data_IF_982395003693
#
_entry.id   IF_982395003693
#
_cell.length_a   1.000
_cell.length_b   1.000
_cell.length_c   1.000
_cell.angle_alpha   90.00
_cell.angle_beta   90.00
_cell.angle_gamma   90.00
#
_symmetry.space_group_name_H-M   'P 1'
#
loop_
_entity.id
_entity.type
_entity.pdbx_description
1 polymer ?
#
# COMPACT_ATOMS: atom_id res chain seq x y z
N UNK A 1 -19.97 18.50 -10.51
CA UNK A 1 -21.26 19.18 -10.58
C UNK A 1 -20.95 20.53 -9.70
N UNK A 2 -20.78 21.47 -10.29
CA UNK A 2 -21.04 22.87 -10.14
C UNK A 2 -20.25 23.86 -11.32
N UNK A 3 -20.90 24.04 -12.58
CA UNK A 3 -20.17 25.97 -13.29
C UNK A 3 -20.39 26.36 -12.74
N UNK A 4 -19.83 27.42 -12.84
CA UNK A 4 -20.42 28.64 -13.34
C UNK A 4 -19.10 30.07 -13.42
N UNK A 5 -18.72 30.20 -14.85
CA UNK A 5 -18.51 31.92 -14.75
C UNK A 5 -19.26 32.57 -15.90
N UNK A 6 -19.25 33.44 -15.78
CA UNK A 6 -20.43 34.28 -16.60
C UNK A 6 -19.67 34.53 -17.45
N UNK A 7 -20.53 34.85 -18.86
CA UNK A 7 -20.59 35.56 -19.86
C UNK A 7 -20.39 36.72 -19.32
N UNK A 8 -19.30 37.73 -20.21
CA UNK A 8 -19.42 39.28 -20.58
C UNK A 8 -18.66 39.12 -21.91
N UNK A 9 -19.45 39.45 -22.93
CA UNK A 9 -19.19 40.23 -24.49
C UNK A 9 -18.53 41.53 -24.18
N UNK A 10 -17.10 41.13 -24.78
CA UNK A 10 -16.64 42.68 -25.54
C UNK A 10 -15.86 42.20 -26.61
N UNK A 11 -16.62 42.78 -27.95
CA UNK A 11 -16.47 42.95 -29.11
C UNK A 11 -14.94 43.77 -29.10
N UNK A 12 -13.99 43.78 -29.49
CA UNK A 12 -12.85 44.55 -30.07
C UNK A 12 -11.41 43.60 -30.78
N UNK A 13 -11.76 43.69 -31.94
CA UNK A 13 -10.46 42.75 -32.60
C UNK A 13 -9.28 42.57 -32.22
N UNK A 14 -8.46 41.51 -32.35
CA UNK A 14 -7.34 41.80 -32.89
C UNK A 14 -7.19 40.02 -33.40
N UNK A 15 -6.13 39.86 -34.70
CA UNK A 15 -5.72 38.76 -35.89
C UNK A 15 -5.32 37.27 -34.72
N UNK A 16 -5.68 36.50 -34.89
CA UNK A 16 -5.24 35.36 -33.96
C UNK A 16 -5.38 33.57 -34.84
N UNK A 17 -4.37 33.11 -35.37
CA UNK A 17 -4.45 31.88 -35.58
C UNK A 17 -5.65 30.74 -35.33
N UNK A 18 -6.18 29.77 -35.96
CA UNK A 18 -7.56 29.29 -35.53
C UNK A 18 -6.69 28.06 -35.40
N UNK A 19 -6.49 27.81 -33.42
CA UNK A 19 -6.23 26.55 -33.35
C UNK A 19 -8.07 26.07 -33.61
N UNK A 20 -8.21 24.68 -33.90
CA UNK A 20 -9.37 23.96 -34.59
C UNK A 20 -9.42 23.03 -32.62
N UNK A 21 -9.68 24.11 -32.06
CA UNK A 21 -10.27 23.03 -30.78
C UNK A 21 -11.08 21.70 -31.28
N UNK A 22 -10.45 20.89 -31.74
CA UNK A 22 -11.28 19.65 -32.24
C UNK A 22 -12.41 19.50 -31.00
N UNK A 23 -13.76 19.86 -30.63
CA UNK A 23 -14.76 19.72 -29.91
C UNK A 23 -15.12 17.85 -29.76
N UNK A 24 -14.50 17.27 -29.08
CA UNK A 24 -14.94 16.40 -28.73
C UNK A 24 -16.62 16.23 -28.13
N UNK A 25 -17.57 16.99 -28.72
CA UNK A 25 -18.70 17.55 -28.25
C UNK A 25 -19.26 16.15 -28.60
N UNK A 26 -19.41 15.76 -29.62
CA UNK A 26 -20.23 14.52 -30.35
C UNK A 26 -20.24 13.33 -29.64
N UNK A 27 -19.69 12.78 -28.47
CA UNK A 27 -19.68 11.33 -27.76
C UNK A 27 -20.33 11.86 -26.55
N UNK A 28 -20.73 12.80 -25.89
CA UNK A 28 -21.67 13.09 -24.20
C UNK A 28 -23.13 12.77 -25.08
N UNK A 29 -23.71 12.07 -25.41
CA UNK A 29 -25.28 11.73 -25.07
C UNK A 29 -25.65 10.43 -25.25
N UNK A 30 -24.92 9.62 -24.28
CA UNK A 30 -25.77 8.11 -23.83
C UNK A 30 -25.36 8.11 -22.60
N UNK A 31 -26.38 8.73 -21.59
CA UNK A 31 -26.50 8.59 -20.27
C UNK A 31 -26.88 6.57 -20.58
N UNK A 32 -25.60 5.62 -20.38
CA UNK A 32 -25.40 4.86 -20.20
C UNK A 32 -26.48 4.79 -18.62
N UNK A 33 -27.64 4.00 -18.49
CA UNK A 33 -29.02 3.78 -17.61
C UNK A 33 -27.57 2.67 -16.87
N UNK A 34 -26.95 3.46 -15.37
CA UNK A 34 -26.57 2.65 -14.26
C UNK A 34 -27.38 1.37 -14.13
N UNK A 35 -26.74 0.11 -14.33
CA UNK A 35 -27.62 -0.77 -14.24
C UNK A 35 -28.03 -0.92 -12.13
N UNK A 36 -29.20 -1.16 -12.31
CA UNK A 36 -30.20 -1.20 -11.31
C UNK A 36 -29.16 -1.97 -10.04
N UNK A 37 -29.45 -1.29 -8.87
CA UNK A 37 -28.36 -2.48 -7.57
C UNK A 37 -28.41 -3.42 -7.36
N UNK A 38 -27.67 -4.60 -7.17
CA UNK A 38 -28.31 -6.01 -6.85
C UNK A 38 -28.17 -6.90 -5.32
N UNK A 39 -28.10 -5.53 -4.53
CA UNK A 39 -28.24 -5.80 -3.76
C UNK A 39 -29.52 -6.86 -2.67
N UNK A 40 -30.66 -6.53 -3.44
CA UNK A 40 -32.16 -6.86 -3.24
C UNK A 40 -32.82 -8.12 -4.15
N UNK A 41 -31.06 -8.75 -4.72
CA UNK A 41 -31.61 -10.03 -5.33
C UNK A 41 -31.65 -11.39 -4.61
N UNK A 42 -32.35 -12.58 -4.70
CA UNK A 42 -32.55 -13.78 -4.08
C UNK A 42 -31.07 -14.61 -3.88
N UNK A 43 -29.82 -14.44 -4.86
CA UNK A 43 -28.95 -14.72 -4.84
C UNK A 43 -27.80 -13.56 -3.60
N UNK A 44 -28.56 -12.47 -3.85
CA UNK A 44 -27.31 -11.57 -2.81
C UNK A 44 -28.17 -11.64 -1.34
N UNK A 45 -29.24 -12.11 -1.09
CA UNK A 45 -29.67 -12.55 0.47
C UNK A 45 -28.95 -13.72 0.86
N UNK A 46 -29.35 -14.73 -0.34
CA UNK A 46 -28.61 -16.13 0.08
C UNK A 46 -27.19 -15.44 0.70
N UNK A 47 -26.65 -15.17 -0.08
CA UNK A 47 -25.49 -14.49 0.05
C UNK A 47 -24.92 -13.95 1.90
N UNK A 48 -25.89 -12.73 1.92
CA UNK A 48 -26.32 -12.71 4.01
C UNK A 48 -26.13 -13.53 4.52
N UNK A 49 -27.38 -14.40 3.78
CA UNK A 49 -27.55 -15.42 5.41
C UNK A 49 -26.62 -16.03 5.02
N UNK A 50 -25.33 -16.62 4.13
CA UNK A 50 -23.97 -17.57 4.44
C UNK A 50 -22.97 -16.78 4.99
N UNK A 51 -23.50 -15.04 4.99
CA UNK A 51 -22.06 -14.54 5.84
C UNK A 51 -22.24 -14.48 7.51
N UNK A 52 -23.83 -14.54 7.65
CA UNK A 52 -24.24 -13.69 8.99
C UNK A 52 -24.48 -15.79 9.51
N UNK A 53 -23.78 -16.66 8.84
CA UNK A 53 -23.81 -17.58 9.39
C UNK A 53 -22.19 -18.31 9.54
N UNK A 54 -21.89 -18.07 8.32
CA UNK A 54 -20.06 -18.69 8.01
C UNK A 54 -19.12 -17.61 9.17
N UNK A 55 -19.45 -16.48 9.37
CA UNK A 55 -18.71 -15.72 9.85
C UNK A 55 -18.56 -15.92 11.83
N UNK A 56 -19.21 -16.28 11.88
CA UNK A 56 -19.98 -16.28 13.50
C UNK A 56 -19.65 -17.76 13.83
N UNK A 57 -19.91 -18.57 12.84
CA UNK A 57 -19.29 -20.63 12.89
C UNK A 57 -17.65 -20.43 12.84
N UNK A 58 -17.07 -19.30 12.25
CA UNK A 58 -15.80 -19.61 12.02
C UNK A 58 -15.10 -19.19 13.18
N UNK A 59 -15.92 -17.81 13.73
CA UNK A 59 -15.76 -17.52 15.62
C UNK A 59 -15.45 -18.76 16.29
N UNK A 60 -16.37 -19.39 16.03
CA UNK A 60 -17.35 -20.54 17.05
C UNK A 60 -16.59 -21.86 17.29
N UNK A 61 -15.52 -21.91 16.01
CA UNK A 61 -14.92 -22.85 15.72
C UNK A 61 -13.59 -22.94 16.44
N UNK A 62 -13.20 -21.70 15.98
CA UNK A 62 -11.59 -21.69 16.32
C UNK A 62 -11.73 -21.08 18.26
N UNK A 63 -12.88 -20.46 18.73
CA UNK A 63 -12.82 -20.41 20.21
C UNK A 63 -12.91 -21.70 20.54
N UNK A 64 -13.62 -22.91 19.92
CA UNK A 64 -13.75 -24.31 20.60
C UNK A 64 -12.96 -24.84 20.55
N UNK A 65 -11.90 -24.80 19.28
CA UNK A 65 -10.92 -25.74 19.41
C UNK A 65 -9.36 -25.17 20.30
N UNK A 66 -10.19 -23.50 20.42
CA UNK A 66 -8.74 -22.95 21.63
C UNK A 66 -9.30 -23.06 23.17
N UNK A 67 -9.90 -23.89 23.65
CA UNK A 67 -10.56 -24.38 24.15
C UNK A 67 -9.45 -25.32 25.44
N UNK A 68 -9.13 -25.06 26.43
CA UNK A 68 -8.40 -25.83 27.85
C UNK A 68 -8.99 -27.05 27.63
N UNK A 69 -10.18 -27.59 27.61
CA UNK A 69 -11.00 -28.85 27.59
C UNK A 69 -10.90 -29.15 26.30
N UNK A 70 -10.41 -29.20 25.42
CA UNK A 70 -10.51 -29.86 24.49
C UNK A 70 -9.29 -30.67 24.07
N UNK A 71 -9.84 -31.92 23.46
CA UNK A 71 -9.11 -33.08 23.72
C UNK A 71 -7.40 -32.92 22.85
N UNK A 72 -7.04 -31.88 21.95
CA UNK A 72 -6.50 -31.44 20.87
C UNK A 72 -5.28 -30.41 21.91
N UNK A 73 -5.73 -29.84 22.87
CA UNK A 73 -5.53 -28.08 23.52
C UNK A 73 -4.04 -29.07 23.84
N UNK A 74 -3.58 -30.08 24.87
CA UNK A 74 -2.03 -30.54 25.29
C UNK A 74 -1.31 -30.26 24.45
N UNK A 75 -1.36 -30.83 23.28
CA UNK A 75 -0.90 -31.21 21.91
C UNK A 75 0.09 -29.73 21.15
N UNK A 76 -0.40 -28.79 21.62
CA UNK A 76 -0.29 -27.26 21.48
C UNK A 76 0.00 -26.23 22.24
N UNK A 77 -0.42 -26.79 23.29
CA UNK A 77 -0.08 -25.82 24.49
C UNK A 77 0.79 -25.20 25.27
N UNK A 78 1.94 -26.17 24.42
CA UNK A 78 3.23 -25.33 25.05
C UNK A 78 4.16 -24.60 24.41
N UNK A 79 3.53 -24.12 22.78
CA UNK A 79 3.72 -23.10 22.04
C UNK A 79 2.81 -22.07 21.70
N UNK A 80 2.19 -22.01 23.06
CA UNK A 80 1.02 -20.68 23.23
C UNK A 80 1.63 -20.02 24.40
N UNK A 81 1.74 -19.00 23.96
CA UNK A 81 2.09 -17.39 25.34
C UNK A 81 0.94 -16.95 25.61
N UNK A 82 1.43 -16.52 26.91
CA UNK A 82 0.42 -15.79 27.81
C UNK A 82 -0.27 -14.50 27.56
N UNK A 83 -1.67 -14.34 26.83
CA UNK A 83 -2.31 -13.11 26.51
C UNK A 83 -2.56 -12.31 27.40
N UNK A 84 -3.14 -10.88 26.82
CA UNK A 84 -3.89 -10.04 27.81
C UNK A 84 -5.66 -10.11 28.05
N UNK A 85 -5.84 -10.97 27.19
CA UNK A 85 -7.56 -11.13 26.91
C UNK A 85 -7.92 -12.31 27.81
N UNK A 86 -8.41 -11.76 29.12
CA UNK A 86 -8.92 -12.80 30.29
C UNK A 86 -8.18 -14.37 31.12
N UNK A 87 -6.56 -14.32 30.46
CA UNK A 87 -5.72 -15.26 30.77
C UNK A 87 -6.01 -15.99 29.90
N UNK A 88 -6.42 -15.50 28.93
CA UNK A 88 -6.04 -17.00 27.89
C UNK A 88 -4.86 -16.92 27.13
N UNK A 89 -4.51 -17.67 26.68
CA UNK A 89 -3.37 -18.24 25.75
C UNK A 89 -3.58 -17.90 24.70
N UNK A 90 -2.38 -17.43 23.98
CA UNK A 90 -2.44 -17.23 22.69
C UNK A 90 -0.96 -17.61 21.81
N UNK A 91 -1.25 -17.99 19.96
CA UNK A 91 -0.42 -18.18 19.58
C UNK A 91 0.78 -17.14 19.22
N UNK A 92 2.02 -16.82 19.68
CA UNK A 92 3.26 -15.72 19.31
C UNK A 92 3.95 -16.23 18.05
N UNK A 93 3.72 -17.79 17.59
CA UNK A 93 4.51 -18.30 16.63
C UNK A 93 4.94 -17.27 15.47
N UNK A 94 3.73 -17.14 14.81
CA UNK A 94 3.99 -16.22 13.58
C UNK A 94 4.54 -14.70 13.87
N UNK A 95 5.84 -14.63 13.34
CA UNK A 95 6.99 -13.59 13.56
C UNK A 95 6.14 -11.93 12.95
N UNK A 96 5.26 -11.97 12.13
CA UNK A 96 5.28 -10.77 11.28
C UNK A 96 3.72 -10.26 12.51
N UNK A 97 3.08 -11.15 13.05
CA UNK A 97 1.98 -10.66 13.87
C UNK A 97 2.46 -10.69 14.95
N UNK A 98 3.57 -11.40 15.69
CA UNK A 98 4.87 -11.28 17.04
C UNK A 98 5.40 -9.67 16.67
N UNK A 99 5.84 -9.39 15.92
CA UNK A 99 6.47 -7.93 15.93
C UNK A 99 5.80 -7.14 16.19
N UNK A 100 4.67 -6.86 15.58
CA UNK A 100 3.58 -6.04 15.98
C UNK A 100 3.04 -5.59 17.39
N UNK A 101 2.37 -6.99 17.89
CA UNK A 101 2.02 -7.18 18.80
C UNK A 101 2.64 -7.20 19.80
N UNK A 102 4.06 -7.65 19.88
CA UNK A 102 5.05 -7.23 20.77
C UNK A 102 5.09 -6.09 21.20
N UNK A 103 5.30 -4.84 20.13
CA UNK A 103 5.49 -3.48 20.00
C UNK A 103 4.03 -3.08 19.72
N UNK A 104 3.14 -3.14 20.43
CA UNK A 104 2.20 -2.45 20.08
C UNK A 104 1.94 -1.38 20.95
N UNK A 105 2.70 -0.93 21.76
CA UNK A 105 2.49 0.16 22.76
C UNK A 105 3.35 1.45 21.85
N UNK A 106 4.60 1.29 21.04
CA UNK A 106 5.35 2.24 21.03
C UNK A 106 4.95 2.61 19.53
N UNK A 107 4.29 1.16 18.52
CA UNK A 107 3.19 1.91 17.65
C UNK A 107 2.21 2.67 17.54
N UNK A 108 1.62 2.16 18.66
CA UNK A 108 0.32 3.15 19.42
C UNK A 108 0.88 4.56 19.65
N UNK A 109 1.96 4.79 19.97
CA UNK A 109 2.26 6.16 20.08
C UNK A 109 3.36 6.75 19.07
N UNK A 110 3.78 5.84 18.15
CA UNK A 110 4.24 6.55 16.98
C UNK A 110 2.48 7.05 16.45
N UNK A 111 1.59 6.59 16.30
CA UNK A 111 0.22 6.62 15.79
C UNK A 111 0.06 8.02 16.39
N UNK A 112 -0.45 8.02 17.78
CA UNK A 112 -0.65 9.35 18.50
C UNK A 112 0.18 10.70 17.91
N UNK A 113 1.96 10.47 18.00
CA UNK A 113 2.57 11.69 17.62
C UNK A 113 2.21 11.87 15.83
N UNK A 114 2.29 10.82 15.66
CA UNK A 114 1.85 11.06 13.51
C UNK A 114 0.69 11.91 13.37
N UNK A 115 -1.06 11.79 14.12
CA UNK A 115 -1.84 12.49 14.40
C UNK A 115 -1.43 14.13 15.11
N UNK A 116 -1.28 14.30 16.13
CA UNK A 116 -0.87 15.54 16.33
C UNK A 116 0.41 16.38 15.53
N UNK A 117 1.36 15.38 15.27
CA UNK A 117 2.10 16.66 14.52
C UNK A 117 1.43 16.39 12.94
N UNK A 118 1.02 15.65 12.35
CA UNK A 118 -0.02 16.13 11.50
C UNK A 118 -0.84 16.70 11.60
N UNK A 119 -1.76 17.43 12.18
CA UNK A 119 -2.31 18.21 12.73
C UNK A 119 -2.29 19.75 12.80
N UNK A 120 -0.70 19.38 13.64
CA UNK A 120 0.10 21.16 13.89
C UNK A 120 0.35 21.43 12.58
N UNK A 121 1.33 20.64 11.43
CA UNK A 121 1.55 21.03 10.37
C UNK A 121 0.13 21.70 9.71
N UNK A 122 -0.59 20.79 9.44
CA UNK A 122 -1.54 21.43 8.76
C UNK A 122 -1.69 22.92 9.26
N UNK A 123 -2.36 23.10 10.43
CA UNK A 123 -2.86 24.20 11.06
C UNK A 123 -1.77 25.40 11.00
N UNK A 124 -0.38 24.76 11.03
CA UNK A 124 0.85 25.97 11.32
C UNK A 124 1.00 26.53 9.53
N UNK A 125 1.04 25.61 8.54
CA UNK A 125 2.07 25.69 7.40
C UNK A 125 0.94 24.99 5.71
N UNK A 126 0.05 24.27 6.32
CA UNK A 126 -0.74 24.45 5.18
C UNK A 126 -2.12 25.48 4.13
N UNK A 127 -1.82 25.84 3.68
CA UNK A 127 -3.23 27.08 3.36
C UNK A 127 -4.46 26.28 3.21
N UNK A 128 -5.63 27.06 3.98
CA UNK A 128 -6.68 26.47 3.97
C UNK A 128 -7.55 26.35 2.39
N UNK A 129 -6.57 26.99 1.62
CA UNK A 129 -7.26 26.69 -0.28
C UNK A 129 -6.35 25.68 -0.74
N UNK A 130 -7.31 24.18 -1.31
CA UNK A 130 -6.92 23.33 -1.96
C UNK A 130 -6.16 24.06 -3.35
N UNK A 131 -4.93 23.35 -3.39
CA UNK A 131 -4.04 23.76 -4.70
C UNK A 131 -4.79 23.12 -5.94
N UNK A 132 -4.78 24.76 -7.09
CA UNK A 132 -5.37 24.29 -8.09
C UNK A 132 -4.62 24.34 -9.22
N UNK A 133 -3.06 24.33 -9.13
CA UNK A 133 -2.28 23.91 -10.21
C UNK A 133 -1.33 22.97 -9.91
N UNK A 134 -1.09 22.67 -10.76
CA UNK A 134 0.22 21.28 -10.59
C UNK A 134 1.40 21.87 -9.96
N UNK A 135 1.80 23.36 -10.14
CA UNK A 135 2.85 23.59 -9.54
C UNK A 135 2.97 23.94 -8.25
N UNK A 136 2.05 23.89 -7.65
CA UNK A 136 2.13 24.48 -6.06
C UNK A 136 2.33 23.08 -5.12
N UNK A 137 3.34 24.01 -4.28
CA UNK A 137 4.19 22.65 -3.46
C UNK A 137 3.11 21.97 -2.48
N UNK A 138 2.94 20.45 -2.48
CA UNK A 138 2.02 20.01 -2.02
C UNK A 138 2.64 19.49 -0.60
N UNK A 139 2.89 21.02 0.67
CA UNK A 139 3.65 20.42 1.70
C UNK A 139 2.77 19.29 2.88
N UNK A 140 2.09 19.23 2.24
CA UNK A 140 1.61 17.40 3.34
C UNK A 140 2.52 16.45 2.66
N UNK A 141 2.65 16.16 1.36
CA UNK A 141 3.29 15.15 1.04
C UNK A 141 4.78 14.97 1.35
N UNK A 142 5.70 16.34 1.61
CA UNK A 142 6.65 16.24 2.21
C UNK A 142 6.50 16.10 3.44
N UNK A 143 6.02 16.48 4.13
CA UNK A 143 5.43 16.25 5.80
C UNK A 143 5.59 14.80 5.89
N UNK A 144 4.50 13.99 4.81
CA UNK A 144 4.37 12.23 4.99
C UNK A 144 5.91 11.37 4.72
N UNK A 145 6.38 12.45 4.02
CA UNK A 145 7.56 11.40 3.22
C UNK A 145 8.65 12.00 4.46
N UNK A 146 8.62 12.54 4.99
CA UNK A 146 9.98 12.55 6.13
C UNK A 146 9.10 11.74 7.25
N UNK A 147 7.95 11.52 7.70
CA UNK A 147 7.43 11.36 8.89
C UNK A 147 7.27 9.76 8.75
N UNK A 148 7.60 9.63 7.05
CA UNK A 148 7.38 7.72 6.69
C UNK A 148 8.65 7.72 7.46
N UNK A 149 9.98 8.65 6.38
CA UNK A 149 11.23 7.79 6.40
C UNK A 149 11.94 8.12 7.79
N UNK A 150 11.61 8.96 9.07
CA UNK A 150 12.02 8.69 10.05
C UNK A 150 11.30 6.96 10.97
N UNK A 151 9.66 6.85 10.80
CA UNK A 151 8.94 6.09 11.45
C UNK A 151 9.48 5.18 10.76
N UNK A 152 10.01 4.77 9.72
CA UNK A 152 10.52 3.22 8.39
C UNK A 152 11.61 3.02 9.35
N UNK A 153 12.65 4.02 9.47
CA UNK A 153 13.92 4.25 10.29
C UNK A 153 13.81 3.60 11.73
N UNK A 154 12.92 3.96 12.59
CA UNK A 154 12.18 3.56 14.19
C UNK A 154 12.20 2.28 13.65
N UNK A 155 11.61 1.70 12.88
CA UNK A 155 10.78 0.21 12.56
C UNK A 155 11.79 -0.77 12.14
N UNK A 156 12.40 -0.14 11.10
CA UNK A 156 13.27 -1.31 10.32
C UNK A 156 15.13 -0.49 9.99
N UNK A 157 15.30 -0.12 11.15
CA UNK A 157 17.19 0.56 11.48
C UNK A 157 17.54 0.62 10.23
N UNK A 158 18.20 0.14 9.93
CA UNK A 158 19.78 0.63 9.28
C UNK A 158 19.33 -0.69 7.81
N UNK A 159 17.96 -0.99 8.21
CA UNK A 159 17.44 -1.99 7.06
C UNK A 159 16.63 -1.43 6.23
N UNK A 160 16.59 0.29 6.51
CA UNK A 160 15.59 0.88 5.57
C UNK A 160 16.63 1.25 4.47
N UNK A 161 17.65 1.33 4.34
CA UNK A 161 18.67 1.79 3.25
C UNK A 161 18.22 0.45 2.30
N UNK A 162 18.39 -0.95 2.86
CA UNK A 162 18.00 -1.93 1.62
C UNK A 162 16.83 -2.36 1.64
N UNK A 163 15.91 -1.84 2.04
CA UNK A 163 14.35 -1.58 1.27
C UNK A 163 14.19 -0.46 0.16
N UNK A 164 14.72 0.85 0.68
CA UNK A 164 14.97 2.16 -0.35
C UNK A 164 15.82 1.18 -1.68
N UNK A 165 16.55 0.45 -1.48
CA UNK A 165 17.93 0.10 -2.90
C UNK A 165 16.87 -1.01 -3.70
N UNK A 166 16.15 -2.11 -2.90
CA UNK A 166 15.24 -3.30 -3.41
C UNK A 166 14.06 -2.26 -4.35
N UNK A 167 13.38 -1.23 -3.61
CA UNK A 167 12.25 -0.60 -4.43
C UNK A 167 12.84 0.30 -5.30
N UNK A 168 13.80 1.25 -5.16
CA UNK A 168 14.48 2.02 -6.77
C UNK A 168 14.57 0.96 -7.63
N UNK A 169 15.33 0.23 -7.57
CA UNK A 169 15.77 -0.81 -8.63
C UNK A 169 14.29 -1.72 -9.80
N UNK A 170 13.50 -1.95 -8.12
CA UNK A 170 11.99 -2.68 -9.24
C UNK A 170 11.69 -1.56 -9.73
N UNK A 171 11.48 0.04 -9.13
CA UNK A 171 10.84 1.17 -9.95
C UNK A 171 11.72 1.35 -10.94
N UNK A 172 13.07 1.36 -11.17
CA UNK A 172 13.78 1.43 -11.84
C UNK A 172 13.65 0.23 -13.77
N UNK A 173 13.46 -0.72 -13.14
CA UNK A 173 12.85 -1.68 -14.19
C UNK A 173 11.31 -1.48 -14.84
N UNK A 174 10.56 -1.03 -13.99
CA UNK A 174 9.24 -0.22 -14.73
C UNK A 174 9.81 0.84 -16.09
N UNK A 175 10.49 1.81 -15.18
CA UNK A 175 10.50 2.96 -15.82
C UNK A 175 11.58 2.66 -17.38
N UNK A 176 12.40 1.83 -17.59
CA UNK A 176 13.42 1.49 -18.53
C UNK A 176 12.49 0.09 -19.56
N UNK A 177 11.51 -0.42 -19.05
CA UNK A 177 11.37 -1.12 -19.75
C UNK A 177 9.66 -1.08 -20.06
N UNK A 178 9.17 -0.29 -19.58
CA UNK A 178 8.09 0.49 -19.86
C UNK A 178 6.94 -0.66 -20.49
N UNK A 179 6.29 -0.78 -21.11
CA UNK A 179 5.26 -1.12 -21.91
C UNK A 179 5.57 -2.78 -22.85
N UNK A 180 7.07 -2.85 -22.70
CA UNK A 180 7.54 -4.21 -22.89
C UNK A 180 7.23 -5.05 -22.22
N UNK A 181 6.89 -6.58 -22.57
CA UNK A 181 6.74 -7.85 -22.09
C UNK A 181 8.11 -7.89 -20.93
N UNK A 182 9.19 -7.30 -21.56
CA UNK A 182 10.46 -7.75 -20.11
C UNK A 182 10.11 -6.99 -19.12
N UNK A 183 9.24 -6.16 -19.18
CA UNK A 183 8.74 -5.42 -17.62
C UNK A 183 8.50 -6.39 -16.56
N UNK A 184 7.91 -7.16 -17.19
CA UNK A 184 6.70 -7.71 -16.92
C UNK A 184 7.86 -9.22 -15.80
N UNK A 185 8.64 -9.99 -16.79
CA UNK A 185 9.31 -11.20 -16.82
C UNK A 185 10.43 -10.75 -15.71
N UNK A 186 11.09 -8.82 -16.18
CA UNK A 186 12.29 -9.18 -15.31
C UNK A 186 11.84 -8.50 -13.60
N UNK A 187 10.62 -8.42 -13.61
CA UNK A 187 9.95 -7.79 -12.54
C UNK A 187 9.73 -8.98 -11.55
N UNK A 188 9.05 -10.09 -12.20
CA UNK A 188 8.86 -11.50 -11.33
C UNK A 188 10.06 -11.63 -10.73
N UNK A 189 11.09 -12.67 -11.86
CA UNK A 189 12.42 -12.57 -11.57
C UNK A 189 12.91 -12.12 -10.38
N UNK A 190 13.37 -10.50 -10.78
CA UNK A 190 13.70 -10.24 -9.64
C UNK A 190 13.12 -10.20 -8.07
N UNK A 191 12.03 -9.82 -7.66
CA UNK A 191 11.34 -10.15 -6.94
C UNK A 191 11.27 -11.28 -6.30
N UNK A 192 11.09 -12.68 -7.00
CA UNK A 192 11.25 -13.74 -6.69
C UNK A 192 12.57 -13.95 -6.13
N UNK A 193 14.00 -13.86 -6.80
CA UNK A 193 14.99 -13.41 -6.33
C UNK A 193 15.28 -13.11 -5.00
N UNK A 194 14.71 -11.68 -4.79
CA UNK A 194 14.81 -11.01 -2.97
C UNK A 194 13.84 -11.81 -2.24
N UNK A 195 12.92 -12.52 -2.67
CA UNK A 195 12.30 -13.47 -1.67
C UNK A 195 13.24 -14.61 -1.26
N UNK A 196 13.61 -14.84 -1.85
CA UNK A 196 14.73 -16.20 -2.19
C UNK A 196 15.73 -15.82 -0.93
N UNK A 197 16.42 -14.91 -1.31
CA UNK A 197 17.48 -14.18 -1.15
C UNK A 197 17.51 -13.42 1.01
N UNK A 198 16.17 -12.92 0.39
CA UNK A 198 16.09 -12.75 1.96
C UNK A 198 15.67 -13.71 3.38
N UNK A 199 15.02 -14.80 2.53
CA UNK A 199 14.83 -16.49 3.52
C UNK A 199 16.15 -17.16 3.82
N UNK A 200 17.16 -16.68 2.67
CA UNK A 200 18.75 -17.53 2.70
C UNK A 200 19.13 -16.73 3.89
N UNK A 201 19.05 -15.44 3.47
CA UNK A 201 20.59 -14.84 4.29
C UNK A 201 19.80 -14.20 5.75
N UNK A 202 18.47 -14.11 5.65
CA UNK A 202 17.56 -13.72 7.06
C UNK A 202 17.78 -12.31 6.86
N UNK A 203 18.02 -11.60 5.49
CA UNK A 203 17.47 -9.85 5.94
C UNK A 203 19.21 -9.04 5.33
N UNK A 204 20.04 -9.74 5.28
CA UNK A 204 21.26 -9.71 4.66
C UNK A 204 21.87 -8.96 6.13
N UNK A 205 23.59 -9.74 5.93
CA UNK A 205 24.27 -8.61 6.51
C UNK A 205 25.43 -7.64 6.44
N UNK A 206 25.50 -6.38 6.62
CA UNK A 206 26.09 -5.87 5.66
C UNK A 206 27.56 -5.90 6.01
N UNK A 207 28.03 -6.75 6.84
CA UNK A 207 29.31 -7.24 7.12
C UNK A 207 29.44 -8.27 6.07
N UNK A 208 28.19 -9.29 5.49
CA UNK A 208 28.35 -9.83 4.31
C UNK A 208 29.17 -9.34 3.13
N UNK A 209 28.95 -7.82 2.96
CA UNK A 209 29.04 -7.09 1.97
C UNK A 209 30.65 -6.30 2.11
N UNK A 210 30.52 -5.83 3.46
CA UNK A 210 31.93 -5.24 3.68
C UNK A 210 32.11 -5.63 5.06
N UNK A 211 33.05 -6.18 5.77
CA UNK A 211 33.83 -5.67 6.90
C UNK A 211 33.18 -4.39 7.88
N UNK A 212 34.05 -3.62 6.86
CA UNK A 212 33.98 -2.03 7.17
C UNK A 212 32.14 -1.03 7.86
N UNK A 213 31.51 -1.93 6.96
CA UNK A 213 29.91 -1.69 7.52
C UNK A 213 29.30 -2.75 8.28
N UNK A 214 30.19 -3.15 9.18
CA UNK A 214 29.80 -4.30 10.15
C UNK A 214 28.84 -3.44 11.20
N UNK A 215 29.39 -1.95 11.66
CA UNK A 215 28.68 -1.22 12.15
C UNK A 215 27.12 -0.77 12.19
N UNK A 216 27.02 -0.82 10.81
CA UNK A 216 25.24 -0.84 10.31
C UNK A 216 24.46 -1.63 10.83
N UNK A 217 24.95 -3.23 11.46
CA UNK A 217 24.80 -4.08 11.58
C UNK A 217 24.06 -3.88 13.12
N UNK A 218 24.43 -2.86 13.78
CA UNK A 218 24.10 -3.21 15.36
C UNK A 218 22.68 -2.61 15.25
N UNK A 219 21.82 -1.65 14.31
CA UNK A 219 20.60 -1.10 14.20
C UNK A 219 19.80 -1.77 13.67
N UNK A 220 19.13 -2.63 13.77
CA UNK A 220 18.14 -3.54 13.35
C UNK A 220 16.55 -3.45 13.16
N UNK A 221 16.40 -2.36 13.94
CA UNK A 221 15.23 -1.45 14.44
C UNK A 221 14.50 -2.15 15.21
N UNK A 222 13.23 -1.83 15.41
CA UNK A 222 12.07 -2.75 16.40
C UNK A 222 11.40 -3.53 15.56
N UNK A 223 11.83 -3.84 14.13
CA UNK A 223 11.05 -5.09 13.29
C UNK A 223 11.92 -5.86 12.29
N UNK A 224 11.68 -6.82 11.93
CA UNK A 224 12.78 -7.41 10.90
C UNK A 224 12.20 -7.27 9.30
N UNK A 225 12.65 -6.12 9.62
CA UNK A 225 12.38 -5.74 7.62
C UNK A 225 12.09 -6.96 6.65
N UNK A 226 12.96 -8.06 6.24
CA UNK A 226 12.78 -8.74 5.36
C UNK A 226 11.62 -9.30 5.62
N UNK A 227 11.30 -9.66 6.67
CA UNK A 227 9.75 -10.95 7.21
C UNK A 227 8.57 -10.16 6.70
N UNK A 228 8.50 -8.34 7.00
CA UNK A 228 7.63 -7.54 6.81
C UNK A 228 7.40 -7.17 5.28
N UNK A 229 8.46 -7.00 4.87
CA UNK A 229 8.57 -6.69 2.76
C UNK A 229 8.12 -7.59 1.66
N UNK A 230 7.32 -8.90 2.62
CA UNK A 230 6.91 -9.82 1.73
C UNK A 230 5.48 -9.40 1.06
N UNK A 231 4.71 -8.40 1.85
CA UNK A 231 3.59 -7.94 1.73
C UNK A 231 4.38 -6.55 0.28
N UNK A 232 5.11 -5.28 0.75
CA UNK A 232 5.16 -4.79 0.02
C UNK A 232 6.24 -5.07 -1.08
N UNK A 233 6.71 -6.30 -1.63
CA UNK A 233 7.19 -7.01 -2.94
C UNK A 233 5.60 -7.04 -3.90
N UNK A 234 4.46 -7.39 -3.08
CA UNK A 234 3.14 -7.43 -3.83
C UNK A 234 2.95 -6.23 -4.32
N UNK A 235 2.95 -5.57 -3.70
CA UNK A 235 2.93 -4.16 -4.46
C UNK A 235 3.58 -3.43 -5.29
N UNK A 236 5.30 -3.62 -5.04
CA UNK A 236 5.93 -3.44 -5.99
C UNK A 236 5.63 -4.17 -7.40
N UNK A 237 5.19 -5.37 -7.58
CA UNK A 237 4.76 -6.27 -8.86
C UNK A 237 3.88 -5.77 -9.16
N UNK A 238 2.07 -5.19 -8.13
CA UNK A 238 1.83 -4.47 -8.61
C UNK A 238 1.86 -2.94 -9.67
N UNK A 239 1.91 -2.52 -8.59
CA UNK A 239 2.30 -0.93 -9.22
C UNK A 239 3.63 -1.35 -11.24
N UNK A 240 4.35 -2.53 -11.39
CA UNK A 240 5.41 -2.87 -12.44
C UNK A 240 4.38 -3.20 -13.28
N UNK A 241 3.11 -4.23 -12.81
CA UNK A 241 2.17 -4.78 -13.93
C UNK A 241 1.03 -3.52 -14.33
N UNK A 242 0.69 -2.74 -13.73
CA UNK A 242 -0.42 -1.80 -14.21
C UNK A 242 0.33 -0.39 -14.81
N UNK A 243 1.94 -0.41 -14.67
CA UNK A 243 2.65 0.53 -15.21
C UNK A 243 2.61 -0.40 -16.75
N UNK A 244 3.01 -1.47 -16.75
CA UNK A 244 3.20 -2.02 -18.00
C UNK A 244 1.80 -2.20 -19.36
N UNK A 245 0.66 -2.45 -18.21
CA UNK A 245 -0.77 -2.07 -19.10
C UNK A 245 -1.16 -0.81 -19.17
N UNK A 246 -0.92 0.09 -18.84
CA UNK A 246 -1.22 1.80 -18.91
C UNK A 246 -0.66 1.54 -20.71
N UNK A 247 0.39 1.45 -21.00
CA UNK A 247 0.51 1.35 -22.71
C UNK A 247 -0.10 0.59 -23.79
N UNK A 248 -0.72 -0.38 -22.93
CA UNK A 248 -1.35 -1.15 -23.66
C UNK A 248 -3.10 -0.33 -24.28
N UNK A 249 -3.32 0.29 -23.37
CA UNK A 249 -4.84 0.45 -23.37
C UNK A 249 -4.43 2.33 -24.59
N UNK A 250 -3.26 2.72 -24.98
CA UNK A 250 -3.04 3.84 -25.87
C UNK A 250 -3.37 2.85 -27.46
N UNK A 251 -2.25 1.45 -27.43
CA UNK A 251 -2.52 1.60 -28.52
C UNK A 251 -3.95 0.56 -29.21
N UNK A 252 -4.41 -0.14 -28.54
CA UNK A 252 -6.23 -0.11 -28.82
C UNK A 252 -7.06 1.24 -29.30
N UNK A 253 -7.05 2.59 -29.30
CA UNK A 253 -7.51 3.43 -29.48
C UNK A 253 -6.59 3.91 -31.01
N UNK A 254 -5.42 3.28 -31.39
CA UNK A 254 -4.90 4.09 -32.41
C UNK A 254 -5.11 3.07 -33.39
N UNK A 255 -5.64 1.87 -33.32
CA UNK A 255 -5.95 1.09 -34.37
C UNK A 255 -7.61 1.10 -34.65
N UNK A 256 -8.34 2.06 -34.24
CA UNK A 256 -9.81 2.20 -34.91
C UNK A 256 -10.04 3.28 -34.94
N UNK A 257 -8.81 4.18 -35.62
CA UNK A 257 -9.05 5.23 -36.88
C UNK A 257 -8.41 4.79 -38.54
#
# INVERSE_FOLDING_TARGET
MYALTNLKSKNEGDSDISYTLVSSESSRSKTEKLKPSRWNTVEFYVYYIVHVVTIPYMFWVAYTISRESHPNYPQYEHYLSDGWLFGRKFDNSDFQFASVRNNYIPLFLALVIHVVLSRLYRFLFVPSQPAKLPSQHLHQVYFNLVFSLLFFYGLCGNGLLKILIILTMNYLIAKVFKGSILNCVITWVFNLAILFLNDRYKGYEFAMVDERLSFLDNNRGLLRWQVTFNISMLRMISYNMDYYWSFGKLAGDDSKE
#
